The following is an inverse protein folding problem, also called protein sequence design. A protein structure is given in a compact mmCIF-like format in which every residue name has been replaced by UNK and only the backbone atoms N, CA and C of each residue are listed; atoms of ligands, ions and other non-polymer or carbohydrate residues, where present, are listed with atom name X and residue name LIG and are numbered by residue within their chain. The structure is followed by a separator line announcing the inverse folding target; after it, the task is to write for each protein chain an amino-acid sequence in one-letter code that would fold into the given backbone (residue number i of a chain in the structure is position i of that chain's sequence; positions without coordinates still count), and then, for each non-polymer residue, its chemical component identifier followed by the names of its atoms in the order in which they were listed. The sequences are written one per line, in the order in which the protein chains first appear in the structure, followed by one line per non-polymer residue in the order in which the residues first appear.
data_IF_668950516660
#
_entry.id   IF_668950516660
#
_cell.length_a   1.000
_cell.length_b   1.000
_cell.length_c   1.000
_cell.angle_alpha   90.00
_cell.angle_beta   90.00
_cell.angle_gamma   90.00
#
_symmetry.space_group_name_H-M   'P 1'
#
loop_
_entity.id
_entity.type
_entity.pdbx_description
1 polymer ?
#
# COMPACT_ATOMS: atom_id res chain seq x y z
N UNK A 1 -9.00 23.79 2.89
CA UNK A 1 -8.96 23.53 4.25
C UNK A 1 -9.44 22.54 4.67
N UNK A 2 -10.76 22.45 4.87
CA UNK A 2 -11.74 21.66 5.22
C UNK A 2 -11.34 20.01 4.50
N UNK A 3 -11.13 20.01 2.82
CA UNK A 3 -10.96 18.82 2.23
C UNK A 3 -9.61 18.25 3.23
N UNK A 4 -8.53 19.00 3.93
CA UNK A 4 -7.30 18.74 4.15
C UNK A 4 -7.89 18.26 5.66
N UNK A 5 -8.48 18.64 6.49
CA UNK A 5 -8.71 17.85 7.95
C UNK A 5 -10.20 16.83 7.50
N UNK A 6 -10.76 16.74 6.74
CA UNK A 6 -11.65 15.66 6.56
C UNK A 6 -10.92 14.57 5.67
N UNK A 7 -10.07 14.81 5.04
CA UNK A 7 -9.29 13.74 4.18
C UNK A 7 -8.35 13.46 5.18
N UNK A 8 -7.67 14.46 6.33
CA UNK A 8 -6.85 13.48 7.06
C UNK A 8 -7.67 12.40 8.12
N UNK A 9 -8.67 12.79 8.39
CA UNK A 9 -9.94 12.02 9.53
C UNK A 9 -10.00 11.31 8.44
N UNK A 10 -10.66 10.90 6.94
CA UNK A 10 -11.18 9.64 6.09
C UNK A 10 -9.67 8.77 6.56
N UNK A 11 -8.70 9.25 6.25
CA UNK A 11 -7.23 8.64 5.35
C UNK A 11 -6.80 7.61 7.09
N UNK A 12 -7.35 8.31 8.48
CA UNK A 12 -6.51 8.29 9.47
C UNK A 12 -7.92 7.32 9.90
N UNK A 13 -9.17 7.01 9.32
CA UNK A 13 -10.36 6.19 9.38
C UNK A 13 -9.46 4.25 8.92
N UNK A 14 -9.27 5.16 7.00
CA UNK A 14 -9.21 3.99 6.87
C UNK A 14 -8.33 3.44 6.31
N UNK A 15 -6.82 3.83 7.50
CA UNK A 15 -5.57 3.12 7.86
C UNK A 15 -5.90 2.53 8.88
N UNK A 16 -6.69 2.82 9.80
CA UNK A 16 -7.25 1.72 10.91
C UNK A 16 -7.78 0.82 10.95
N UNK A 17 -8.33 0.23 9.84
CA UNK A 17 -9.41 -0.47 9.24
C UNK A 17 -8.34 -1.23 8.55
N UNK A 18 -8.20 -2.69 8.91
CA UNK A 18 -7.71 -3.79 8.39
C UNK A 18 -8.33 -3.90 6.99
N UNK A 19 -7.21 -4.12 5.57
CA UNK A 19 -7.89 -4.22 4.22
C UNK A 19 -9.21 -3.02 3.74
N UNK A 20 -8.74 -2.25 4.20
CA UNK A 20 -9.55 -0.47 3.72
C UNK A 20 -8.67 -0.26 3.08
N UNK A 21 -8.50 0.24 1.39
CA UNK A 21 -7.88 1.65 1.13
C UNK A 21 -8.13 2.66 0.50
N UNK A 22 -7.49 3.69 0.46
CA UNK A 22 -7.54 4.56 -0.35
C UNK A 22 -8.51 4.99 -1.37
N UNK A 23 -7.92 4.10 -2.08
CA UNK A 23 -7.91 3.71 -3.61
C UNK A 23 -9.93 3.24 -3.51
N UNK A 24 -10.53 2.38 -2.67
CA UNK A 24 -11.57 2.15 -2.56
C UNK A 24 -12.55 3.48 -2.33
N UNK A 25 -11.99 4.12 -1.07
CA UNK A 25 -12.92 5.12 -0.73
C UNK A 25 -13.09 6.56 -1.91
N UNK A 26 -11.58 6.85 -2.59
CA UNK A 26 -11.18 7.44 -3.56
C UNK A 26 -12.40 7.27 -4.98
N UNK A 27 -12.63 5.75 -4.64
CA UNK A 27 -13.96 5.94 -5.76
C UNK A 27 -15.18 6.16 -5.83
N UNK A 28 -15.74 6.68 -4.51
CA UNK A 28 -16.96 7.51 -4.51
C UNK A 28 -16.26 8.32 -4.20
N UNK A 29 -15.75 9.27 -4.05
CA UNK A 29 -15.74 11.21 -3.78
C UNK A 29 -14.73 10.99 -4.98
N UNK A 30 -14.55 10.63 -6.29
CA UNK A 30 -13.82 10.96 -7.20
C UNK A 30 -14.12 12.55 -7.65
N UNK A 31 -14.88 13.52 -6.81
CA UNK A 31 -14.79 14.86 -7.54
C UNK A 31 -14.23 16.02 -6.46
N UNK A 32 -13.84 15.10 -5.28
CA UNK A 32 -13.10 15.55 -4.37
C UNK A 32 -11.73 15.60 -4.34
N UNK A 33 -10.76 15.98 -5.00
CA UNK A 33 -9.29 15.49 -5.53
C UNK A 33 -8.60 15.94 -4.07
N UNK A 34 -8.68 16.61 -3.94
CA UNK A 34 -7.90 17.58 -2.46
C UNK A 34 -8.24 16.60 -1.08
N UNK A 35 -9.65 16.09 -0.95
CA UNK A 35 -9.45 15.32 -0.04
C UNK A 35 -9.23 14.10 0.04
N UNK A 36 -8.98 13.47 -1.21
CA UNK A 36 -8.29 12.29 -1.83
C UNK A 36 -6.79 12.24 -1.38
N UNK A 37 -5.94 13.38 -2.11
CA UNK A 37 -4.70 13.71 -1.59
C UNK A 37 -4.55 13.47 -0.13
N UNK A 38 -5.26 14.12 0.74
CA UNK A 38 -4.88 14.17 2.28
C UNK A 38 -5.31 12.62 2.77
N UNK A 39 -6.58 12.22 2.40
CA UNK A 39 -6.68 10.82 2.89
C UNK A 39 -5.41 10.15 2.64
N UNK A 40 -4.79 10.12 1.28
CA UNK A 40 -4.19 9.10 1.04
C UNK A 40 -2.85 8.68 1.41
N UNK A 41 -2.34 10.29 1.49
CA UNK A 41 -1.33 10.27 2.76
C UNK A 41 -1.39 9.74 3.83
N UNK A 42 -2.73 10.48 4.85
CA UNK A 42 -3.14 9.59 6.46
C UNK A 42 -2.85 8.61 6.53
N UNK A 43 -3.44 7.94 5.46
CA UNK A 43 -4.00 6.69 5.37
C UNK A 43 -2.33 5.21 5.52
N UNK A 44 -1.60 6.31 4.55
CA UNK A 44 -0.21 5.01 4.77
C UNK A 44 0.58 5.07 5.35
N UNK A 45 0.17 6.45 6.75
CA UNK A 45 0.56 6.02 7.99
C UNK A 45 0.08 5.00 8.82
N UNK A 46 -1.44 5.20 8.72
CA UNK A 46 -2.21 4.81 10.12
C UNK A 46 -2.32 3.72 9.38
N UNK A 47 -2.40 3.03 8.39
CA UNK A 47 -1.73 1.34 8.10
C UNK A 47 -1.20 0.70 8.37
N UNK A 48 -0.24 1.26 9.15
CA UNK A 48 0.81 0.40 9.80
C UNK A 48 0.56 -0.46 10.99
N UNK A 49 -0.56 0.43 11.79
CA UNK A 49 -0.91 0.29 13.18
C UNK A 49 -1.54 -1.03 12.78
N UNK A 50 -2.60 -1.44 12.15
CA UNK A 50 -3.37 -2.91 11.95
C UNK A 50 -2.46 -3.90 11.48
N UNK A 51 -1.31 -3.33 11.07
CA UNK A 51 -0.37 -4.23 10.19
C UNK A 51 0.56 -5.04 11.24
N UNK A 52 0.71 -4.03 12.32
CA UNK A 52 1.54 -4.55 13.65
C UNK A 52 0.63 -4.99 14.13
N UNK A 53 -0.42 -4.36 15.23
CA UNK A 53 -1.23 -5.09 16.01
C UNK A 53 -2.18 -5.83 15.90
N UNK A 54 -2.78 -5.81 15.06
CA UNK A 54 -4.41 -6.53 14.86
C UNK A 54 -4.01 -7.87 14.01
N UNK A 55 -3.30 -7.88 13.32
CA UNK A 55 -2.78 -9.69 13.16
C UNK A 55 -1.42 -10.05 13.15
N UNK A 56 -1.29 -9.65 15.02
CA UNK A 56 0.13 -10.86 15.62
C UNK A 56 -0.45 -12.72 15.81
N UNK A 57 0.23 -13.02 14.87
CA UNK A 57 0.33 -14.69 14.56
C UNK A 57 0.81 -15.28 15.99
N UNK A 58 -0.29 -16.64 16.31
CA UNK A 58 -0.11 -17.10 17.31
C UNK A 58 2.23 -17.67 17.07
N UNK A 59 2.64 -17.64 18.47
CA UNK A 59 3.81 -18.20 18.92
C UNK A 59 5.14 -18.93 18.17
N UNK A 60 4.14 -20.18 17.23
CA UNK A 60 4.68 -21.14 16.47
C UNK A 60 5.09 -20.06 15.16
N UNK A 61 4.76 -19.10 14.40
CA UNK A 61 4.86 -18.42 13.37
C UNK A 61 5.39 -17.35 13.15
N UNK A 62 5.89 -16.99 14.23
CA UNK A 62 6.53 -15.81 14.26
C UNK A 62 8.09 -15.39 12.86
N UNK A 63 8.57 -16.30 12.63
CA UNK A 63 9.45 -16.45 11.73
C UNK A 63 8.61 -16.01 10.13
N UNK A 64 7.32 -16.07 10.20
CA UNK A 64 6.76 -15.57 9.14
C UNK A 64 6.09 -14.42 8.86
N UNK A 65 5.71 -13.96 9.84
CA UNK A 65 5.47 -12.33 10.01
C UNK A 65 6.04 -11.51 9.66
N UNK A 66 5.53 -10.38 9.47
CA UNK A 66 6.53 -8.51 9.11
C UNK A 66 7.20 -8.65 10.43
N UNK A 67 8.49 -8.00 10.44
CA UNK A 67 9.56 -7.69 11.77
C UNK A 67 8.54 -6.61 12.54
N UNK A 68 7.64 -5.81 12.14
CA UNK A 68 6.76 -5.25 13.17
C UNK A 68 5.81 -5.57 14.13
N UNK A 69 5.88 -7.24 13.22
CA UNK A 69 4.40 -7.90 14.27
C UNK A 69 5.38 -8.51 15.26
N UNK A 70 6.86 -8.98 14.84
CA UNK A 70 7.46 -9.64 15.72
C UNK A 70 7.84 -8.46 16.75
N UNK A 71 8.03 -7.11 16.74
CA UNK A 71 8.72 -6.35 17.67
C UNK A 71 7.65 -6.52 18.21
N UNK A 72 6.25 -5.88 17.63
CA UNK A 72 5.21 -6.02 18.92
C UNK A 72 5.24 -7.27 19.66
N UNK A 73 5.03 -8.38 19.16
CA UNK A 73 4.93 -10.06 20.28
C UNK A 73 6.20 -9.51 21.20
N UNK A 74 7.60 -8.82 21.17
CA UNK A 74 8.43 -8.73 21.80
C UNK A 74 8.02 -7.63 22.72
N UNK A 75 6.89 -6.70 23.12
CA UNK A 75 6.96 -5.75 23.64
C UNK A 75 7.49 -4.19 23.04
N UNK A 76 7.70 -4.48 22.10
CA UNK A 76 8.73 -3.41 21.29
C UNK A 76 7.59 -2.46 19.96
N UNK A 77 7.06 -2.87 20.10
CA UNK A 77 5.24 -2.38 18.89
C UNK A 77 5.35 -0.71 19.16
N UNK A 78 5.50 -0.46 20.21
CA UNK A 78 5.91 2.10 20.51
C UNK A 78 7.19 1.97 19.75
N UNK A 79 7.79 1.12 19.81
CA UNK A 79 9.36 1.38 19.06
C UNK A 79 9.31 1.02 17.52
N UNK A 80 8.83 0.64 16.90
CA UNK A 80 8.34 -0.15 15.89
C UNK A 80 7.11 1.49 15.72
N UNK A 81 6.52 2.01 15.65
CA UNK A 81 5.20 2.65 16.06
C UNK A 81 6.34 4.62 15.42
N UNK A 82 6.89 4.33 16.39
CA UNK A 82 8.34 5.83 16.63
C UNK A 82 9.23 5.38 15.44
N UNK A 83 10.02 4.14 14.76
CA UNK A 83 10.67 4.19 13.44
C UNK A 83 9.85 4.55 12.59
N UNK A 84 8.55 4.26 12.68
CA UNK A 84 8.11 3.90 11.50
C UNK A 84 7.48 5.69 11.20
N UNK A 85 7.26 6.36 12.25
CA UNK A 85 7.12 7.91 12.43
C UNK A 85 7.75 8.94 11.43
N UNK A 86 9.36 8.16 12.33
CA UNK A 86 10.21 9.34 11.97
C UNK A 86 11.11 9.05 10.98
N UNK A 87 11.02 7.77 10.53
CA UNK A 87 11.51 7.87 9.02
C UNK A 87 10.58 8.25 7.76
N UNK A 88 9.00 8.03 8.55
CA UNK A 88 7.87 9.04 6.80
C UNK A 88 8.34 10.51 7.23
N UNK A 89 8.79 11.61 8.38
CA UNK A 89 9.37 12.34 8.57
C UNK A 89 10.51 12.65 7.83
N UNK A 90 11.32 12.49 7.83
CA UNK A 90 12.74 12.46 7.22
C UNK A 90 12.63 11.87 5.89
N UNK A 91 11.82 10.78 5.53
CA UNK A 91 11.32 10.68 3.83
C UNK A 91 10.62 12.05 3.29
N UNK A 92 9.92 12.33 3.79
CA UNK A 92 9.08 13.62 3.81
C UNK A 92 10.09 14.81 3.77
N UNK A 93 10.71 15.00 4.23
CA UNK A 93 11.48 16.12 4.43
C UNK A 93 12.26 15.98 3.26
N UNK A 94 13.63 14.72 2.92
CA UNK A 94 13.90 14.83 1.67
C UNK A 94 12.91 15.46 0.47
N UNK A 95 11.57 14.49 0.36
CA UNK A 95 11.06 14.68 -0.72
C UNK A 95 10.58 16.10 -0.94
N UNK A 96 10.10 16.89 0.24
CA UNK A 96 9.81 18.61 -0.41
C UNK A 96 11.10 19.03 -0.75
N UNK A 97 12.25 18.80 -0.41
CA UNK A 97 13.49 19.61 -0.48
C UNK A 97 13.96 18.98 -1.70
N UNK A 98 13.79 17.52 -2.34
CA UNK A 98 13.98 17.64 -3.47
C UNK A 98 13.12 17.98 -4.73
N UNK A 99 11.81 17.86 -4.56
CA UNK A 99 10.56 17.64 -5.50
C UNK A 99 11.16 18.23 -6.63
N UNK A 100 11.83 19.59 -7.01
CA UNK A 100 11.87 20.54 -7.77
C UNK A 100 12.44 19.60 -8.77
N UNK A 101 13.81 19.10 -8.13
CA UNK A 101 14.99 18.54 -9.38
C UNK A 101 14.35 17.16 -9.71
N UNK A 102 13.54 16.50 -8.95
CA UNK A 102 12.84 15.71 -9.25
C UNK A 102 11.60 15.23 -10.30
N UNK A 103 11.08 16.28 -10.25
CA UNK A 103 10.18 17.42 -11.35
C UNK A 103 10.69 17.08 -12.36
N UNK A 104 11.74 18.19 -12.56
CA UNK A 104 11.98 18.38 -13.65
C UNK A 104 12.69 17.22 -14.62
N UNK A 105 13.48 16.29 -13.51
CA UNK A 105 14.26 15.44 -14.11
C UNK A 105 13.33 13.76 -14.44
N UNK A 106 12.07 13.66 -13.62
CA UNK A 106 11.35 12.56 -13.74
C UNK A 106 10.87 12.35 -15.46
N UNK A 107 11.17 13.26 -16.50
CA UNK A 107 10.64 12.68 -17.63
C UNK A 107 11.55 12.19 -18.10
N UNK A 108 13.07 12.48 -18.12
CA UNK A 108 14.17 11.80 -18.75
C UNK A 108 14.45 10.93 -18.17
N UNK A 109 14.05 10.30 -16.75
CA UNK A 109 14.76 9.20 -16.21
C UNK A 109 13.79 8.25 -16.18
N UNK A 110 12.12 8.69 -16.94
CA UNK A 110 11.11 7.61 -16.91
C UNK A 110 11.39 7.15 -18.57
N UNK A 111 11.46 8.29 -19.61
CA UNK A 111 12.28 7.65 -20.88
C UNK A 111 12.90 7.45 -21.45
N UNK A 112 14.11 6.94 -20.67
CA UNK A 112 14.98 6.03 -19.91
C UNK A 112 15.02 4.54 -19.81
N UNK A 113 13.76 4.39 -19.23
CA UNK A 113 13.73 3.30 -18.52
C UNK A 113 12.87 3.10 -18.80
N UNK A 114 11.80 3.20 -20.00
CA UNK A 114 10.64 2.88 -19.97
C UNK A 114 11.19 2.26 -20.93
N UNK A 115 11.71 1.83 -22.11
CA UNK A 115 11.96 0.48 -22.79
C UNK A 115 12.36 -0.50 -22.21
N UNK A 116 12.90 -0.35 -21.11
CA UNK A 116 13.53 -1.46 -19.70
C UNK A 116 12.43 -2.26 -19.40
N UNK A 117 11.24 -1.45 -19.21
CA UNK A 117 10.16 -1.79 -17.76
C UNK A 117 9.56 -3.20 -18.23
N UNK A 118 9.26 -3.58 -19.42
CA UNK A 118 8.41 -5.05 -19.34
C UNK A 118 9.37 -5.82 -18.93
N UNK A 119 11.16 -6.15 -19.19
CA UNK A 119 12.04 -7.02 -19.10
C UNK A 119 12.33 -6.73 -17.16
N UNK A 120 12.22 -5.78 -16.45
CA UNK A 120 12.17 -5.36 -15.11
C UNK A 120 11.35 -6.05 -14.35
N UNK A 121 10.28 -5.82 -15.02
CA UNK A 121 8.66 -6.28 -14.82
C UNK A 121 9.25 -7.66 -14.31
N UNK A 122 9.15 -8.61 -15.67
CA UNK A 122 9.34 -10.23 -15.92
C UNK A 122 10.44 -10.55 -14.73
N UNK A 123 11.80 -10.00 -14.71
CA UNK A 123 12.72 -9.89 -13.78
C UNK A 123 12.42 -10.31 -11.91
N UNK A 124 11.42 -9.46 -12.06
CA UNK A 124 11.02 -8.62 -10.39
C UNK A 124 9.69 -10.17 -10.33
N UNK A 125 9.05 -10.99 -11.37
CA UNK A 125 8.28 -11.74 -11.15
C UNK A 125 9.03 -12.95 -10.91
N UNK A 126 10.12 -13.33 -11.91
CA UNK A 126 10.84 -14.49 -11.80
C UNK A 126 11.59 -14.59 -10.63
N UNK A 127 11.99 -13.38 -9.85
CA UNK A 127 12.86 -13.27 -8.49
C UNK A 127 11.99 -13.76 -7.38
N UNK A 128 10.30 -13.15 -7.57
CA UNK A 128 9.56 -13.29 -6.60
C UNK A 128 9.09 -15.04 -6.63
N UNK A 129 8.93 -15.95 -7.96
CA UNK A 129 8.31 -17.28 -7.95
C UNK A 129 9.65 -18.02 -7.19
N UNK A 130 11.19 -17.46 -7.81
CA UNK A 130 12.37 -18.00 -6.76
C UNK A 130 12.73 -18.11 -5.51
N UNK A 131 11.98 -16.87 -5.31
CA UNK A 131 12.11 -16.85 -3.79
C UNK A 131 11.12 -17.51 -2.75
N UNK A 132 9.79 -17.41 -3.41
CA UNK A 132 8.81 -18.23 -2.84
C UNK A 132 9.07 -19.20 -2.33
N UNK A 133 8.13 -20.03 -0.70
CA UNK A 133 7.81 -21.04 -0.44
C UNK A 133 7.97 -21.94 -1.35
N UNK A 134 7.00 -21.88 -1.88
CA UNK A 134 6.78 -22.99 -2.80
C UNK A 134 6.41 -22.42 -4.45
N UNK A 135 7.59 -22.58 -5.25
CA UNK A 135 7.28 -21.82 -6.55
C UNK A 135 6.36 -22.11 -7.89
N UNK A 136 5.83 -23.19 -7.47
CA UNK A 136 5.54 -23.81 -8.33
C UNK A 136 3.61 -23.27 -8.48
N UNK A 137 3.52 -23.35 -6.82
CA UNK A 137 1.99 -22.67 -6.28
C UNK A 137 1.85 -21.22 -6.22
N UNK A 138 2.79 -20.65 -6.61
CA UNK A 138 3.29 -19.21 -6.74
C UNK A 138 3.34 -18.94 -7.71
N UNK A 139 3.82 -19.24 -8.87
CA UNK A 139 3.48 -19.34 -10.15
C UNK A 139 1.83 -20.11 -10.97
N UNK A 140 1.22 -20.84 -9.81
CA UNK A 140 -0.07 -20.90 -10.33
C UNK A 140 -0.98 -20.47 -10.29
N UNK A 141 -0.73 -19.66 -8.77
CA UNK A 141 -1.51 -18.26 -8.35
C UNK A 141 -1.56 -17.56 -9.03
N UNK A 142 0.13 -16.82 -9.76
CA UNK A 142 0.31 -15.71 -10.52
C UNK A 142 -0.72 -15.78 -12.07
N UNK A 143 -0.63 -17.33 -12.50
CA UNK A 143 -1.17 -17.04 -14.11
C UNK A 143 -2.76 -17.02 -13.56
N UNK A 144 -3.09 -17.94 -13.00
CA UNK A 144 -4.73 -17.66 -12.45
C UNK A 144 -5.14 -16.63 -12.14
N UNK A 145 -4.84 -15.80 -11.37
CA UNK A 145 -5.01 -14.40 -11.07
C UNK A 145 -4.68 -13.51 -12.43
N UNK A 146 -3.44 -13.45 -13.43
CA UNK A 146 -3.55 -12.91 -14.37
C UNK A 146 -4.73 -13.03 -15.35
N UNK A 147 -5.27 -14.96 -15.31
CA UNK A 147 -6.75 -15.02 -16.58
C UNK A 147 -7.52 -14.17 -15.86
N UNK A 148 -7.93 -13.98 -14.67
CA UNK A 148 -8.97 -13.47 -13.99
C UNK A 148 -8.34 -11.37 -14.11
N UNK A 149 -7.43 -11.38 -13.97
CA UNK A 149 -7.54 -9.90 -14.07
C UNK A 149 -8.24 -9.29 -15.69
N UNK A 150 -6.77 -10.20 -16.86
CA UNK A 150 -7.30 -10.22 -18.32
C UNK A 150 -9.03 -10.09 -18.41
N UNK A 151 -9.85 -11.24 -18.01
CA UNK A 151 -10.97 -11.27 -18.47
C UNK A 151 -12.21 -10.44 -17.41
N UNK A 152 -11.20 -9.77 -16.66
CA UNK A 152 -12.19 -8.87 -15.73
C UNK A 152 -12.34 -7.55 -16.75
N UNK A 153 -10.58 -7.22 -17.19
CA UNK A 153 -10.46 -5.71 -18.16
C UNK A 153 -11.24 -6.43 -19.26
N UNK A 154 -12.14 -6.99 -19.74
CA UNK A 154 -12.89 -7.40 -20.94
C UNK A 154 -14.78 -7.00 -20.69
N UNK A 155 -14.80 -7.31 -19.04
CA UNK A 155 -16.02 -7.30 -19.05
C UNK A 155 -16.88 -5.86 -19.47
N UNK A 156 -16.00 -4.93 -19.59
CA UNK A 156 -16.47 -3.11 -19.87
C UNK A 156 -17.11 -2.95 -18.47
N UNK A 157 -16.72 -3.02 -17.38
CA UNK A 157 -17.04 -2.23 -15.82
C UNK A 157 -16.38 -1.17 -16.20
N UNK A 158 -17.14 -0.38 -15.15
CA UNK A 158 -17.17 0.95 -15.24
C UNK A 158 -15.76 1.26 -13.91
N UNK A 159 -15.53 0.45 -12.99
CA UNK A 159 -14.55 -0.05 -12.29
C UNK A 159 -14.17 -1.53 -12.04
N UNK A 160 -13.24 -2.25 -12.76
CA UNK A 160 -12.64 -2.98 -12.75
C UNK A 160 -11.55 -3.93 -11.68
N UNK A 161 -11.25 -2.60 -11.28
CA UNK A 161 -10.47 -2.82 -10.43
C UNK A 161 -11.02 -2.92 -8.87
N UNK A 162 -11.91 -2.30 -8.54
CA UNK A 162 -12.79 -2.45 -7.17
C UNK A 162 -13.49 -3.55 -7.08
N UNK A 163 -13.98 -4.77 -7.59
CA UNK A 163 -14.15 -5.71 -7.31
C UNK A 163 -13.43 -7.14 -7.30
N UNK A 164 -12.15 -6.70 -8.16
CA UNK A 164 -11.08 -7.71 -8.25
C UNK A 164 -9.81 -7.10 -7.08
N UNK A 165 -9.80 -5.85 -6.44
CA UNK A 165 -8.98 -6.08 -5.68
C UNK A 165 -9.66 -6.16 -4.15
N UNK A 166 -10.82 -5.78 -4.12
CA UNK A 166 -11.44 -6.50 -2.99
C UNK A 166 -12.01 -7.25 -2.64
N UNK A 167 -12.22 -8.71 -3.85
CA UNK A 167 -12.16 -9.75 -3.61
C UNK A 167 -10.80 -10.70 -3.42
N UNK A 168 -10.00 -10.29 -4.31
CA UNK A 168 -8.62 -11.18 -3.91
C UNK A 168 -7.96 -10.66 -2.77
N UNK A 169 -8.17 -9.59 -2.05
CA UNK A 169 -7.31 -8.94 -0.75
C UNK A 169 -8.50 -8.59 0.62
N UNK A 170 -8.69 -7.76 0.55
CA UNK A 170 -9.96 -7.10 1.77
C UNK A 170 -10.95 -8.14 2.68
N UNK A 171 -11.44 -9.01 1.16
CA UNK A 171 -12.66 -9.64 1.95
C UNK A 171 -12.39 -10.71 2.58
N UNK A 172 -11.26 -11.42 1.65
CA UNK A 172 -10.54 -12.75 2.62
C UNK A 172 -10.38 -12.47 3.94
N UNK A 173 -9.17 -11.31 4.09
CA UNK A 173 -8.88 -10.42 5.21
C UNK A 173 -9.68 -10.29 6.63
N UNK A 174 -10.85 -9.55 6.30
CA UNK A 174 -12.21 -8.86 6.58
C UNK A 174 -12.96 -10.07 6.83
N UNK A 175 -13.10 -11.36 6.14
CA UNK A 175 -13.94 -12.69 6.70
C UNK A 175 -13.22 -13.48 7.84
N UNK A 176 -12.00 -13.17 7.42
CA UNK A 176 -11.21 -14.49 8.41
C UNK A 176 -10.83 -13.48 9.48
N UNK A 177 -10.93 -12.02 9.94
CA UNK A 177 -10.59 -11.64 10.26
C UNK A 177 -10.59 -12.56 11.93
N UNK A 178 -9.24 -12.74 12.38
CA UNK A 178 -9.31 -12.75 13.77
C UNK A 178 -8.35 -11.55 15.08
N UNK A 179 -8.75 -11.60 15.67
CA UNK A 179 -8.89 -10.39 17.10
C UNK A 179 -7.11 -10.71 17.66
N UNK A 180 -5.96 -9.85 17.18
CA UNK A 180 -4.93 -10.53 17.78
C UNK A 180 -4.82 -10.24 19.05
N UNK A 181 -3.99 -10.47 20.27
CA UNK A 181 -3.39 -10.04 21.31
C UNK A 181 -2.39 -8.88 21.73
N UNK A 182 -2.48 -7.77 22.19
CA UNK A 182 -1.52 -6.91 22.59
C UNK A 182 -0.99 -7.04 24.02
N UNK A 183 0.23 -7.59 23.80
CA UNK A 183 1.04 -8.09 24.61
C UNK A 183 1.48 -6.33 25.31
N UNK A 184 1.73 -6.30 26.76
CA UNK A 184 2.34 -5.01 27.23
C UNK A 184 3.47 -4.30 26.61
N UNK A 185 3.37 -3.12 26.38
CA UNK A 185 4.68 -2.34 24.75
C UNK A 185 5.67 -1.45 26.35
N UNK A 186 7.01 -1.92 25.84
CA UNK A 186 8.26 -0.34 26.43
C UNK A 186 8.22 0.22 25.58
N UNK A 187 8.71 1.34 25.39
CA UNK A 187 8.13 2.64 24.97
C UNK A 187 10.15 3.18 24.61
N UNK A 188 10.64 2.39 24.13
CA UNK A 188 11.97 2.92 23.71
C UNK A 188 12.38 3.96 22.89
N UNK A 189 13.35 4.95 22.43
CA UNK A 189 13.76 5.87 21.20
C UNK A 189 14.29 4.80 20.47
N UNK A 190 14.00 4.56 19.14
CA UNK A 190 15.34 4.23 18.23
C UNK A 190 16.57 4.83 17.79
N UNK A 191 17.87 3.90 17.59
CA UNK A 191 19.54 4.63 17.72
C UNK A 191 19.04 4.98 15.83
N UNK A 192 19.35 6.44 15.72
CA UNK A 192 19.76 7.00 14.72
C UNK A 192 20.00 6.81 13.40
N UNK A 193 20.84 6.11 13.26
CA UNK A 193 21.42 5.23 12.52
C UNK A 193 20.62 4.08 11.88
N UNK A 194 19.70 3.77 12.69
CA UNK A 194 18.80 2.64 12.28
C UNK A 194 17.37 3.30 11.16
N UNK A 195 17.73 4.60 11.80
CA UNK A 195 16.64 5.45 10.89
C UNK A 195 17.06 5.66 9.81
N UNK A 196 18.36 6.76 9.85
CA UNK A 196 18.61 8.08 9.14
C UNK A 196 18.87 6.97 7.04
N UNK A 197 19.77 6.39 7.78
CA UNK A 197 20.21 5.52 6.06
C UNK A 197 19.19 4.67 5.81
N UNK A 198 18.65 4.10 6.17
CA UNK A 198 16.96 2.70 5.73
C UNK A 198 16.12 4.19 5.12
N UNK A 199 16.20 5.46 5.92
CA UNK A 199 14.77 6.30 5.01
C UNK A 199 15.64 7.31 4.16
N UNK A 200 17.15 7.37 4.22
CA UNK A 200 17.44 7.88 2.76
C UNK A 200 17.39 6.88 1.32
N UNK A 201 17.84 5.23 1.67
CA UNK A 201 17.90 4.03 1.03
C UNK A 201 16.22 4.20 0.17
N UNK A 202 15.59 3.95 0.90
CA UNK A 202 13.91 4.47 0.67
C UNK A 202 12.87 5.52 0.58
N UNK A 203 13.62 6.49 0.12
CA UNK A 203 13.48 7.66 -0.30
C UNK A 203 13.73 7.33 -2.04
N UNK A 204 14.80 7.01 -1.90
CA UNK A 204 15.45 6.74 -3.17
C UNK A 204 14.76 5.48 -3.99
N UNK A 205 14.63 4.34 -3.32
CA UNK A 205 14.09 3.29 -3.83
C UNK A 205 12.33 3.52 -4.29
N UNK A 206 11.52 4.94 -3.30
CA UNK A 206 10.56 5.01 -3.74
C UNK A 206 9.88 5.73 -5.00
N UNK A 207 11.45 6.51 -5.39
CA UNK A 207 11.17 7.47 -7.03
C UNK A 207 11.20 5.92 -7.62
N UNK A 208 11.67 4.88 -7.78
CA UNK A 208 12.19 3.86 -9.02
C UNK A 208 11.11 2.83 -8.79
N UNK A 209 10.44 2.38 -7.53
CA UNK A 209 9.40 1.71 -7.32
C UNK A 209 8.36 2.58 -8.13
N UNK A 210 7.60 3.97 -8.41
CA UNK A 210 6.95 4.57 -9.04
C UNK A 210 6.98 4.14 -10.65
N UNK A 211 8.02 3.94 -11.13
CA UNK A 211 8.40 4.02 -12.44
C UNK A 211 7.64 2.07 -13.22
N UNK A 212 8.50 1.14 -12.08
CA UNK A 212 7.37 0.10 -12.35
C UNK A 212 6.05 -0.35 -11.65
N UNK A 213 5.44 -0.80 -13.04
CA UNK A 213 3.71 -0.63 -13.12
C UNK A 213 3.49 -1.98 -11.98
N UNK A 214 2.84 -2.53 -11.00
CA UNK A 214 2.08 -3.51 -10.43
C UNK A 214 2.95 -4.28 -9.69
N UNK A 215 4.08 -4.54 -9.66
CA UNK A 215 5.48 -5.47 -9.15
C UNK A 215 5.99 -4.52 -8.07
N UNK A 216 5.74 -3.56 -7.62
CA UNK A 216 6.52 -2.69 -6.81
C UNK A 216 6.34 -1.91 -6.09
N UNK A 217 5.80 -3.00 -5.26
CA UNK A 217 4.61 -2.76 -3.88
C UNK A 217 5.96 -1.97 -3.06
N UNK A 218 5.17 -1.33 -1.73
CA UNK A 218 6.60 -0.61 -0.83
C UNK A 218 7.16 -2.15 -0.22
N UNK A 219 6.43 -2.59 0.25
CA UNK A 219 6.28 -4.58 0.74
C UNK A 219 7.87 -4.58 -0.08
N UNK A 220 7.61 -5.10 -1.33
CA UNK A 220 8.24 -6.01 -1.92
C UNK A 220 10.04 -5.70 -1.98
N UNK A 221 9.78 -4.34 -2.39
CA UNK A 221 10.99 -3.36 -2.66
C UNK A 221 12.04 -3.32 -1.38
N UNK A 222 10.86 -3.16 0.03
CA UNK A 222 12.09 -2.75 1.34
C UNK A 222 12.27 -4.44 1.69
N UNK A 223 11.57 -5.54 1.35
CA UNK A 223 12.30 -7.09 1.34
C UNK A 223 13.66 -7.17 0.83
N UNK A 224 13.62 -6.68 -0.56
CA UNK A 224 14.67 -6.66 -1.53
C UNK A 224 15.95 -5.99 -0.69
N UNK A 225 15.52 -4.63 -0.69
CA UNK A 225 16.55 -3.98 0.01
C UNK A 225 17.17 -3.74 1.48
N UNK A 226 16.46 -4.75 2.05
CA UNK A 226 16.85 -4.70 3.31
C UNK A 226 17.39 -6.50 3.83
N UNK A 227 17.76 -6.87 2.80
CA UNK A 227 18.48 -7.74 3.34
C UNK A 227 19.87 -8.14 3.59
N UNK A 228 19.69 -8.60 5.02
CA UNK A 228 20.78 -8.84 5.71
C UNK A 228 21.11 -7.46 6.34
N UNK A 229 20.09 -6.23 6.47
CA UNK A 229 19.77 -5.58 7.12
C UNK A 229 18.97 -5.69 8.47
N UNK A 230 19.37 -5.14 10.04
CA UNK A 230 18.17 -5.41 11.09
C UNK A 230 16.92 -5.10 10.38
N UNK A 231 15.98 -5.84 11.79
CA UNK A 231 14.67 -5.41 11.83
C UNK A 231 14.47 -4.09 11.85
N UNK A 232 14.67 -3.55 12.39
CA UNK A 232 14.73 -1.66 12.71
C UNK A 232 14.79 -1.36 11.41
N UNK A 233 15.86 -1.48 10.78
CA UNK A 233 16.14 -1.19 9.37
C UNK A 233 14.97 -1.68 8.21
N UNK A 234 14.38 -2.31 7.96
CA UNK A 234 13.46 -3.13 7.20
C UNK A 234 12.32 -1.83 7.80
N UNK A 235 11.85 -2.08 8.72
CA UNK A 235 11.00 -1.17 10.00
C UNK A 235 11.06 0.60 9.13
N UNK A 236 12.23 0.95 9.23
CA UNK A 236 12.33 2.26 8.22
C UNK A 236 12.35 2.30 7.21
N UNK A 237 12.81 1.59 6.69
CA UNK A 237 12.66 1.46 4.59
C UNK A 237 11.67 1.45 3.87
N UNK A 238 10.77 0.47 4.49
CA UNK A 238 9.30 0.19 4.48
C UNK A 238 8.46 1.59 4.29
N UNK A 239 8.28 2.25 5.35
CA UNK A 239 7.45 3.34 4.99
C UNK A 239 7.82 4.85 4.54
N UNK A 240 9.32 4.66 4.74
CA UNK A 240 10.21 5.40 3.57
C UNK A 240 9.60 5.31 2.30
N UNK A 241 9.59 4.01 2.01
CA UNK A 241 9.67 3.77 0.39
C UNK A 241 8.03 4.14 -0.25
N UNK A 242 6.93 3.74 1.12
CA UNK A 242 5.54 3.80 1.03
C UNK A 242 5.02 5.63 0.70
N UNK A 243 5.90 6.61 1.78
CA UNK A 243 5.93 7.76 1.69
C UNK A 243 6.55 8.70 0.25
N UNK A 244 7.36 7.89 0.17
CA UNK A 244 8.59 8.40 -1.24
C UNK A 244 7.28 8.03 -2.96
N UNK A 245 7.25 6.99 -2.66
CA UNK A 245 6.33 6.31 -3.49
C UNK A 245 4.75 7.47 -3.61
N UNK A 246 4.28 7.30 -2.71
CA UNK A 246 3.01 7.69 -2.78
C UNK A 246 3.13 9.70 -3.12
N UNK A 247 4.29 10.64 -2.32
CA UNK A 247 4.61 11.76 -2.96
C UNK A 247 4.70 11.86 -4.58
N UNK A 248 5.69 10.66 -4.82
CA UNK A 248 6.39 10.98 -6.38
C UNK A 248 5.50 10.30 -7.35
N UNK A 249 4.06 9.63 -7.14
CA UNK A 249 3.25 9.27 -7.85
C UNK A 249 2.18 10.20 -8.76
N UNK A 250 2.01 11.08 -7.73
CA UNK A 250 1.65 13.00 -8.35
C UNK A 250 2.88 13.18 -8.79
N UNK A 251 3.77 13.38 -9.21
CA UNK A 251 4.92 14.17 -10.21
C UNK A 251 5.09 12.90 -11.29
N UNK A 252 4.53 11.73 -11.43
CA UNK A 252 4.58 11.09 -12.33
C UNK A 252 3.13 10.96 -12.68
N UNK A 253 2.49 11.45 -12.21
CA UNK A 253 0.64 12.21 -13.02
C UNK A 253 1.05 13.42 -13.72
N UNK A 254 2.00 14.34 -13.32
CA UNK A 254 1.97 15.81 -13.91
C UNK A 254 3.07 15.71 -14.87
N UNK A 255 4.10 14.41 -14.78
CA UNK A 255 5.10 14.74 -16.19
C UNK A 255 4.82 13.30 -16.87
N UNK A 256 3.97 13.18 -17.02
CA UNK A 256 4.21 11.85 -17.79
C UNK A 256 2.44 11.16 -17.49
N UNK A 257 1.75 11.70 -16.94
CA UNK A 257 0.03 11.07 -17.20
C UNK A 257 0.18 9.53 -17.31
N UNK A 258 1.13 9.02 -15.95
CA UNK A 258 1.17 7.87 -15.49
C UNK A 258 0.45 7.90 -14.29
N UNK A 259 -0.84 7.47 -13.51
CA UNK A 259 -1.02 7.20 -12.33
C UNK A 259 -0.34 5.99 -11.77
N UNK A 260 0.14 6.03 -10.68
CA UNK A 260 1.13 5.20 -9.64
C UNK A 260 0.14 4.21 -8.83
N UNK A 261 -1.08 5.29 -8.27
CA UNK A 261 -1.88 4.55 -7.04
C UNK A 261 -3.07 5.13 -7.87
N UNK A 262 -4.13 4.32 -7.33
CA UNK A 262 -5.66 4.53 -7.33
C UNK A 262 -5.90 5.46 -7.13
N UNK A 263 -5.73 5.83 -5.82
CA UNK A 263 -6.02 7.49 -5.37
C UNK A 263 -5.55 8.67 -6.32
N UNK A 264 -4.50 8.75 -6.62
CA UNK A 264 -4.33 9.87 -7.75
C UNK A 264 -4.74 9.60 -8.85
N UNK A 265 -5.15 8.62 -9.58
CA UNK A 265 -6.39 8.37 -10.74
C UNK A 265 -7.20 9.08 -10.24
N UNK A 266 -8.15 8.76 -9.39
CA UNK A 266 -9.24 9.40 -8.81
C UNK A 266 -8.87 11.41 -8.20
N UNK A 267 -7.78 11.25 -8.09
CA UNK A 267 -7.77 12.48 -7.19
C UNK A 267 -7.89 13.33 -8.78
N UNK A 268 -7.10 12.57 -9.59
CA UNK A 268 -6.75 13.87 -11.20
C UNK A 268 -8.11 13.86 -11.55
N UNK A 269 -9.25 12.90 -11.54
CA UNK A 269 -10.33 13.29 -12.22
C UNK A 269 -11.04 14.38 -12.02
N UNK A 270 -10.63 15.41 -10.82
CA UNK A 270 -10.86 16.33 -10.25
C UNK A 270 -10.35 17.30 -10.39
N UNK A 271 -9.04 17.05 -9.43
CA UNK A 271 -7.94 18.06 -10.26
C UNK A 271 -7.07 18.17 -11.82
N UNK A 272 -6.22 19.11 -11.84
CA UNK A 272 -5.00 19.09 -13.11
C UNK A 272 -4.39 18.92 -12.27
N UNK A 273 -3.34 17.29 -12.01
CA UNK A 273 -2.43 17.64 -11.38
C UNK A 273 -1.12 18.30 -11.59
N UNK A 274 -1.03 18.29 -12.49
CA UNK A 274 -0.17 18.94 -13.77
C UNK A 274 -0.14 20.59 -13.56
N UNK A 275 -0.88 21.42 -13.86
CA UNK A 275 -1.14 22.49 -13.42
C UNK A 275 -0.92 22.69 -11.56
N UNK A 276 -1.19 22.22 -10.78
CA UNK A 276 -1.58 22.23 -9.60
C UNK A 276 -0.66 21.60 -8.73
N UNK A 277 0.75 20.76 -9.21
CA UNK A 277 1.54 20.03 -8.50
C UNK A 277 2.18 20.58 -7.45
N UNK A 278 2.07 22.13 -7.03
CA UNK A 278 3.08 22.35 -6.22
C UNK A 278 1.59 22.51 -4.68
N UNK A 279 0.19 22.63 -5.22
CA UNK A 279 -0.85 22.81 -4.39
C UNK A 279 -0.95 21.26 -4.13
N UNK A 280 -1.14 20.30 -4.71
CA UNK A 280 -1.17 19.09 -4.31
C UNK A 280 0.00 18.38 -3.57
N UNK A 281 1.22 18.54 -4.10
CA UNK A 281 2.39 17.73 -2.91
C UNK A 281 2.19 18.88 -1.34
N UNK A 282 1.56 19.58 -1.23
CA UNK A 282 1.58 20.91 -0.23
C UNK A 282 0.51 19.97 0.59
N UNK A 283 -0.57 19.47 0.08
CA UNK A 283 -1.46 18.70 1.09
C UNK A 283 -1.09 17.17 1.60
N UNK A 284 -0.33 17.02 0.48
CA UNK A 284 -0.25 15.48 0.76
C UNK A 284 1.44 15.91 2.12
N UNK A 285 1.66 16.77 2.03
CA UNK A 285 2.63 16.53 3.01
C UNK A 285 2.39 17.16 4.10
N UNK A 286 1.42 18.24 3.77
CA UNK A 286 0.91 18.21 5.47
C UNK A 286 -0.03 17.40 6.61
N UNK A 287 -0.87 16.76 5.21
CA UNK A 287 -1.29 15.46 5.90
C UNK A 287 -0.24 14.58 6.05
N UNK A 288 0.62 13.91 5.50
CA UNK A 288 1.46 13.08 6.17
C UNK A 288 2.59 13.52 7.39
N UNK A 289 2.64 14.91 7.25
CA UNK A 289 3.21 15.25 8.46
C UNK A 289 2.80 15.26 9.98
N UNK A 290 1.37 15.77 9.63
CA UNK A 290 0.42 15.77 10.78
C UNK A 290 0.08 14.40 11.06
N UNK A 291 -0.50 13.15 9.89
CA UNK A 291 -0.48 12.08 10.74
C UNK A 291 0.74 11.29 11.14
N UNK A 292 2.18 11.70 10.83
CA UNK A 292 3.38 11.02 11.41
C UNK A 292 3.38 11.68 12.79
N UNK A 293 2.93 13.22 13.41
CA UNK A 293 2.76 13.58 14.61
C UNK A 293 2.21 12.81 15.60
N UNK A 294 0.96 12.54 15.04
CA UNK A 294 -0.38 11.93 15.68
C UNK A 294 0.14 10.72 16.06
N UNK A 295 1.04 9.91 14.74
CA UNK A 295 1.27 8.43 15.27
C UNK A 295 2.52 8.62 16.23
N UNK A 296 3.36 9.58 15.69
CA UNK A 296 4.41 9.53 17.24
C UNK A 296 4.56 9.92 17.99
N UNK A 297 3.36 10.82 18.32
CA UNK A 297 3.03 11.77 19.86
C UNK A 297 1.60 10.69 21.18
N UNK A 298 0.46 10.35 19.87
CA UNK A 298 -0.15 9.96 20.50
C UNK A 298 -0.38 8.29 19.92
N UNK A 299 0.82 7.49 19.51
CA UNK A 299 1.20 5.78 19.99
C UNK A 299 0.65 5.23 21.06
N UNK A 300 0.84 5.76 21.80
CA UNK A 300 0.04 4.96 23.44
C UNK A 300 -1.53 4.86 23.27
N UNK A 301 -1.69 5.48 22.90
CA UNK A 301 -3.67 5.81 22.97
C UNK A 301 -3.90 4.51 21.60
N UNK A 302 -2.85 4.96 20.16
CA UNK A 302 -3.56 4.33 19.10
C UNK A 302 -3.26 3.14 19.36
N UNK A 303 -2.33 2.42 20.10
CA UNK A 303 -2.50 1.04 20.50
C UNK A 303 -3.42 0.44 21.53
N UNK A 304 -4.10 1.38 21.98
CA UNK A 304 -5.15 1.26 22.94
C UNK A 304 -6.45 1.06 22.30
N UNK A 305 -6.60 1.38 21.04
CA UNK A 305 -7.24 0.97 19.39
C UNK A 305 -7.41 -0.74 19.46
N UNK A 306 -5.89 -0.44 19.31
CA UNK A 306 -5.74 -2.04 18.74
C UNK A 306 -5.94 -3.09 19.22
N UNK A 307 -6.72 -2.93 20.54
CA UNK A 307 -7.25 -4.04 21.54
C UNK A 307 -9.06 -3.79 21.55
N UNK A 308 -9.52 -2.95 20.21
CA UNK A 308 -10.63 -3.15 19.91
C UNK A 308 -11.30 -4.29 18.82
N UNK A 309 -12.17 -5.01 19.31
CA UNK A 309 -12.74 -6.11 17.93
C UNK A 309 -13.12 -5.42 17.25
N UNK A 310 -12.67 -5.54 16.11
CA UNK A 310 -12.99 -5.06 14.89
C UNK A 310 -13.80 -5.88 13.98
N UNK A 311 -14.16 -7.32 14.50
CA UNK A 311 -15.20 -8.11 13.56
C UNK A 311 -16.30 -7.33 13.36
N UNK A 312 -17.31 -7.08 14.29
CA UNK A 312 -18.55 -6.08 13.56
C UNK A 312 -18.14 -5.31 12.24
N UNK A 313 -17.11 -4.30 12.59
CA UNK A 313 -16.83 -3.48 11.66
C UNK A 313 -16.49 -3.82 10.36
N UNK A 314 -15.53 -5.48 10.53
CA UNK A 314 -15.21 -6.34 9.17
C UNK A 314 -15.85 -7.41 8.33
N UNK A 315 -17.37 -7.48 9.23
CA UNK A 315 -18.45 -7.71 8.65
C UNK A 315 -18.97 -6.66 7.55
N UNK A 316 -19.25 -5.46 8.45
CA UNK A 316 -19.90 -4.41 7.28
C UNK A 316 -19.39 -3.90 6.57
N UNK A 317 -18.13 -4.05 6.86
CA UNK A 317 -17.48 -3.44 5.34
C UNK A 317 -17.22 -4.49 4.41
N UNK A 318 -17.36 -5.99 4.52
CA UNK A 318 -17.53 -6.80 4.05
C UNK A 318 -18.55 -6.74 2.94
N UNK A 319 -19.88 -6.77 3.72
CA UNK A 319 -20.95 -6.48 2.94
C UNK A 319 -21.21 -5.47 2.40
N UNK A 320 -20.56 -4.36 2.42
CA UNK A 320 -20.31 -2.95 1.56
C UNK A 320 -19.54 -2.96 0.67
N UNK A 321 -18.35 -3.54 0.88
CA UNK A 321 -17.44 -4.00 -0.53
C UNK A 321 -18.48 -4.74 -1.39
N UNK A 322 -19.27 -5.94 -1.23
CA UNK A 322 -19.78 -6.08 -2.53
C UNK A 322 -20.84 -5.60 -2.71
N UNK A 323 -21.38 -4.98 -2.06
CA UNK A 323 -22.67 -4.21 -2.42
C UNK A 323 -22.25 -2.91 -3.26
N UNK A 324 -21.35 -2.08 -3.09
CA UNK A 324 -20.66 -0.83 -4.03
C UNK A 324 -19.95 -1.70 -5.27
N UNK A 325 -19.06 -2.83 -4.72
CA UNK A 325 -18.95 -3.68 -6.57
C UNK A 325 -20.17 -3.22 -7.58
N UNK A 326 -21.49 -4.13 -6.43
CA UNK A 326 -22.38 -4.45 -7.29
C UNK A 326 -22.95 -3.20 -8.24
N UNK A 327 -23.31 -2.05 -7.11
CA UNK A 327 -23.61 -0.76 -7.52
C UNK A 327 -23.25 -0.42 -8.64
N UNK A 328 -21.74 -0.67 -8.37
CA UNK A 328 -20.64 0.68 -9.72
C UNK A 328 -21.19 -0.38 -11.21
N UNK A 329 -20.83 -1.59 -10.81
CA UNK A 329 -20.32 -2.64 -12.21
C UNK A 329 -21.16 -3.60 -12.37
N UNK A 330 -22.44 -3.55 -11.62
CA UNK A 330 -24.13 -4.25 -12.27
C UNK A 330 -23.64 -5.33 -11.68
N UNK A 331 -24.44 -6.72 -12.04
CA UNK A 331 -24.01 -7.98 -11.60
C UNK A 331 -22.93 -8.77 -12.46
N UNK A 332 -22.34 -8.08 -13.42
CA UNK A 332 -21.53 -8.45 -14.25
C UNK A 332 -20.63 -8.67 -13.11
N UNK A 333 -19.97 -7.58 -11.96
CA UNK A 333 -19.29 -8.05 -11.18
C UNK A 333 -19.04 -9.04 -10.22
N UNK A 334 -19.87 -10.09 -10.11
CA UNK A 334 -20.24 -11.29 -9.42
C UNK A 334 -19.38 -12.95 -9.82
N UNK A 335 -18.98 -12.62 -10.77
CA UNK A 335 -18.11 -13.19 -11.42
C UNK A 335 -16.43 -13.09 -11.58
N UNK A 336 -16.19 -11.84 -11.24
CA UNK A 336 -14.92 -10.91 -10.86
C UNK A 336 -14.97 -11.11 -8.86
N UNK A 337 -15.88 -11.21 -8.44
CA UNK A 337 -16.14 -10.87 -6.82
C UNK A 337 -15.85 -12.62 -6.18
N UNK A 338 -16.39 -13.91 -6.82
CA UNK A 338 -16.48 -15.02 -6.71
C UNK A 338 -14.86 -15.41 -6.90
N UNK A 339 -14.73 -15.22 -8.16
CA UNK A 339 -13.21 -15.81 -8.79
C UNK A 339 -11.95 -15.02 -7.81
N UNK A 340 -12.13 -13.89 -7.89
CA UNK A 340 -11.29 -13.00 -6.94
C UNK A 340 -11.01 -13.71 -5.24
N UNK A 341 -12.11 -13.93 -4.75
CA UNK A 341 -12.59 -14.30 -3.44
C UNK A 341 -12.22 -15.82 -3.16
N UNK A 342 -11.95 -16.45 -3.99
CA UNK A 342 -11.32 -17.72 -4.11
C UNK A 342 -10.22 -17.87 -4.22
N UNK A 343 -9.74 -16.90 -5.07
CA UNK A 343 -8.13 -16.92 -5.33
C UNK A 343 -7.44 -16.44 -4.17
N UNK A 344 -8.06 -15.22 -3.59
CA UNK A 344 -7.21 -14.82 -2.24
C UNK A 344 -7.74 -15.48 -1.17
N UNK A 345 -8.84 -16.32 -0.78
CA UNK A 345 -8.74 -17.28 0.02
C UNK A 345 -7.76 -18.85 0.22
N UNK A 346 -7.55 -19.03 -1.32
CA UNK A 346 -6.66 -20.47 -1.46
C UNK A 346 -5.20 -19.80 -0.88
N UNK A 347 -4.81 -19.06 -1.47
CA UNK A 347 -3.65 -17.92 -1.14
C UNK A 347 -3.39 -18.23 0.21
N UNK A 348 -4.14 -17.38 0.91
CA UNK A 348 -4.26 -17.34 2.44
C UNK A 348 -3.96 -19.11 2.97
N UNK A 349 -4.82 -19.71 2.95
CA UNK A 349 -5.08 -21.26 3.26
C UNK A 349 -3.79 -21.92 2.84
N UNK A 350 -3.38 -21.87 1.48
CA UNK A 350 -2.36 -22.85 1.16
C UNK A 350 -0.92 -21.66 1.91
N UNK A 351 -0.95 -20.86 2.58
CA UNK A 351 0.08 -19.70 2.96
C UNK A 351 0.90 -19.42 1.56
N UNK A 352 0.60 -19.16 0.64
CA UNK A 352 0.99 -18.57 -0.84
C UNK A 352 1.06 -16.83 -0.23
N UNK A 353 2.60 -16.68 -0.95
CA UNK A 353 2.78 -15.14 -0.40
C UNK A 353 1.70 -14.43 -1.25
N UNK A 354 0.99 -13.37 -1.09
CA UNK A 354 -0.29 -12.60 -1.71
C UNK A 354 0.20 -11.93 -2.74
N UNK A 355 1.50 -11.37 -3.21
CA UNK A 355 1.76 -11.07 -4.15
C UNK A 355 2.09 -12.01 -5.47
N UNK A 356 1.58 -12.88 -5.44
CA UNK A 356 1.09 -14.26 -6.50
C UNK A 356 0.21 -13.48 -6.98
N UNK A 357 -0.68 -13.27 -6.43
CA UNK A 357 -1.96 -12.35 -6.98
C UNK A 357 -1.88 -11.47 -8.11
N UNK A 358 -0.91 -10.76 -7.40
CA UNK A 358 -0.67 -9.30 -8.38
C UNK A 358 -0.82 -9.87 -9.95
N UNK A 359 -0.29 -11.23 -9.91
CA UNK A 359 -0.48 -11.42 -11.59
C UNK A 359 -1.87 -10.86 -11.91
N UNK A 360 -3.13 -10.56 -11.57
CA UNK A 360 -4.35 -10.15 -12.07
C UNK A 360 -3.98 -8.48 -12.90
N UNK A 361 -3.25 -7.71 -12.71
CA UNK A 361 -2.42 -6.52 -12.90
C UNK A 361 -0.95 -7.11 -13.89
N UNK A 362 -0.53 -7.45 -13.65
CA UNK A 362 0.74 -7.83 -13.81
C UNK A 362 0.78 -8.54 -15.50
N UNK A 363 -0.05 -9.37 -15.77
CA UNK A 363 -0.02 -10.39 -16.49
C UNK A 363 -0.59 -9.68 -17.46
N UNK A 364 -1.79 -9.22 -17.48
CA UNK A 364 -2.22 -7.94 -18.96
C UNK A 364 -1.62 -6.74 -18.97
N UNK A 365 -0.92 -6.44 -18.17
CA UNK A 365 -0.10 -4.98 -18.54
C UNK A 365 1.72 -5.64 -19.02
N UNK A 366 1.93 -6.47 -18.78
CA UNK A 366 2.81 -7.60 -19.31
C UNK A 366 2.84 -7.89 -21.01
N UNK A 367 1.53 -8.25 -21.08
CA UNK A 367 1.00 -8.69 -22.90
C UNK A 367 0.47 -7.53 -23.29
N UNK A 368 0.06 -6.29 -22.71
CA UNK A 368 0.20 -5.35 -23.63
C UNK A 368 1.48 -4.46 -24.19
N UNK A 369 2.55 -4.90 -22.87
CA UNK A 369 3.72 -4.07 -23.40
C UNK A 369 5.15 -4.74 -24.08
N UNK A 370 4.63 -6.20 -24.15
CA UNK A 370 5.43 -6.89 -25.39
C UNK A 370 5.21 -6.93 -26.40
N UNK A 371 4.01 -6.53 -26.64
CA UNK A 371 2.85 -7.00 -28.18
C UNK A 371 3.30 -5.20 -28.89
#
# INVERSE_FOLDING_TARGET
MLDLIFGMVAGILCGLIPGLHSNTVAALVENEGYFIVAMFAAQILFSFIPAIFFSVPDETTVLSVLPGQRMAARGEGLKALRIIASSALLTLLLSVLLYRVILSSYPMLFSTLEPYIPYLVLLVVIVLIAKSKNPILYALFFLAAGIVGKETLKLGLDDPFLPLFSSMFALPMLIFYKKGKVVEQKDEAPEPKSVIFPSLMGFLLGIFAVILPGVSSPAQVATFASIGLSEYSYLATLPSIAVSNGFYSFVSMATVEKARAGAVVYASKSIDIAENIDHVLLYFSISMAVAALILYFSRKMLIKLAGIDLKPFAVALSIYLVAISLFINGSASLPVIAGGFALGTLANLTKTEKTSLMGAVIFPTLGRMLV
#
